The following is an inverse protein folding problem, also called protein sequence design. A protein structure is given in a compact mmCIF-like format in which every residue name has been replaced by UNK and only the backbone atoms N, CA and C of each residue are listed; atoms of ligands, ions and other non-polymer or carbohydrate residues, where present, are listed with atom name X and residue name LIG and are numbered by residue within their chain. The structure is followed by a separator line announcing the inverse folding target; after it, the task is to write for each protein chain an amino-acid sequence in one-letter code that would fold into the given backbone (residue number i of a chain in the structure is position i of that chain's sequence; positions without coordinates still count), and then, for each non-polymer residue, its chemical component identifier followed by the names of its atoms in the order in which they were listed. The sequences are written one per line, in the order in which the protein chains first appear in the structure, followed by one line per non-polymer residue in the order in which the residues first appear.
data_IF_160482751196
#
_entry.id   IF_160482751196
#
_cell.length_a   1.000
_cell.length_b   1.000
_cell.length_c   1.000
_cell.angle_alpha   90.00
_cell.angle_beta   90.00
_cell.angle_gamma   90.00
#
_symmetry.space_group_name_H-M   'P 1'
#
loop_
_entity.id
_entity.type
_entity.pdbx_description
1 polymer ?
#
# COMPACT_ATOMS: atom_id res chain seq x y z
N UNK A 1 11.74 15.50 8.57
CA UNK A 1 11.08 15.97 7.51
C UNK A 1 11.20 14.40 6.42
N UNK A 2 11.94 13.69 6.33
CA UNK A 2 11.68 12.67 5.26
C UNK A 2 10.67 11.64 5.71
N UNK A 3 10.87 11.10 7.02
CA UNK A 3 9.38 10.56 7.59
C UNK A 3 8.11 11.12 7.90
N UNK A 4 7.82 11.97 7.50
CA UNK A 4 6.21 12.50 7.14
C UNK A 4 6.60 12.90 5.76
N UNK A 5 7.00 12.52 4.89
CA UNK A 5 6.86 12.24 3.64
C UNK A 5 6.54 10.44 3.36
N UNK A 6 7.32 9.42 4.13
CA UNK A 6 6.89 8.45 4.47
C UNK A 6 5.10 8.40 4.75
N UNK A 7 5.07 9.48 5.71
CA UNK A 7 3.61 9.01 6.30
C UNK A 7 2.61 9.97 5.74
N UNK A 8 3.05 10.66 4.49
CA UNK A 8 2.52 11.18 3.91
C UNK A 8 1.78 10.16 2.47
N UNK A 9 2.84 9.75 2.57
CA UNK A 9 2.47 8.66 0.89
C UNK A 9 0.83 7.74 1.32
N UNK A 10 0.30 7.12 0.44
CA UNK A 10 -0.58 6.72 0.26
C UNK A 10 -0.35 4.76 0.45
N UNK A 11 -1.31 3.97 0.43
CA UNK A 11 -0.44 2.46 0.20
C UNK A 11 0.12 2.62 -0.51
N UNK A 12 1.08 1.14 -0.33
CA UNK A 12 2.20 0.73 -1.24
C UNK A 12 1.22 -0.39 -2.16
N UNK A 13 1.48 -0.70 -3.72
CA UNK A 13 1.11 -1.74 -4.15
C UNK A 13 1.60 -3.08 -3.58
N UNK A 14 2.52 -3.27 -2.92
CA UNK A 14 2.58 -4.28 -2.38
C UNK A 14 1.60 -4.45 -0.73
N UNK A 15 0.96 -3.53 -0.39
CA UNK A 15 0.39 -3.98 0.27
C UNK A 15 -1.45 -5.12 -0.14
N UNK A 16 -1.39 -5.27 -0.85
CA UNK A 16 -2.32 -6.00 -1.52
C UNK A 16 -2.38 -7.67 -1.22
N UNK A 17 -0.72 -7.50 -1.88
CA UNK A 17 -0.02 -9.23 -2.15
C UNK A 17 0.01 -9.50 -0.51
N UNK A 18 0.27 -8.70 0.48
CA UNK A 18 0.68 -8.87 2.17
C UNK A 18 -1.07 -9.22 2.70
N UNK A 19 -2.16 -8.17 2.04
CA UNK A 19 -3.91 -8.56 2.37
C UNK A 19 -3.95 -9.86 1.78
N UNK A 20 -3.67 -10.23 0.78
CA UNK A 20 -3.90 -12.03 0.43
C UNK A 20 -3.00 -12.92 1.17
N UNK A 21 -1.99 -13.39 1.40
CA UNK A 21 -1.14 -13.73 2.53
C UNK A 21 -2.50 -13.67 4.08
N UNK A 22 -2.55 -12.45 4.27
CA UNK A 22 -3.09 -12.52 5.25
C UNK A 22 -4.45 -12.82 5.44
N UNK A 23 -4.85 -13.69 4.55
CA UNK A 23 -6.30 -13.68 4.36
C UNK A 23 -7.19 -12.61 4.44
N UNK A 24 -7.21 -11.83 4.50
CA UNK A 24 -8.01 -10.24 3.95
C UNK A 24 -8.73 -9.95 2.50
N UNK A 25 -9.48 -9.12 2.84
CA UNK A 25 -10.00 -8.76 1.37
C UNK A 25 -9.57 -7.85 0.60
N UNK A 26 -8.93 -8.58 -0.29
CA UNK A 26 -7.84 -8.06 -1.39
C UNK A 26 -8.72 -7.14 -2.20
N UNK A 27 -9.86 -6.85 -2.19
CA UNK A 27 -10.78 -5.64 -2.89
C UNK A 27 -10.43 -4.62 -2.58
N UNK A 28 -11.13 -4.47 -0.99
CA UNK A 28 -11.14 -3.52 -0.16
C UNK A 28 -10.08 -2.46 0.10
N UNK A 29 -8.67 -3.85 -0.06
CA UNK A 29 -7.60 -3.39 -0.08
C UNK A 29 -6.90 -2.38 -1.29
N UNK A 30 -7.41 -2.88 -2.47
CA UNK A 30 -7.11 -2.00 -3.89
C UNK A 30 -7.65 -1.47 -3.84
N UNK A 31 -8.80 -0.88 -3.26
CA UNK A 31 -9.99 0.28 -3.33
C UNK A 31 -9.34 0.98 -2.55
N UNK A 32 -9.26 0.93 -1.23
CA UNK A 32 -8.50 1.93 -0.30
C UNK A 32 -7.43 2.56 -0.97
N UNK A 33 -6.18 1.98 -1.47
CA UNK A 33 -5.47 2.10 -1.90
C UNK A 33 -5.10 3.06 -3.63
N UNK A 34 -6.46 2.71 -3.66
CA UNK A 34 -7.07 3.79 -5.06
C UNK A 34 -7.34 4.88 -4.51
N UNK A 35 -8.26 4.68 -3.44
CA UNK A 35 -8.78 6.63 -2.67
C UNK A 35 -7.61 7.38 -2.46
N UNK A 36 -7.26 6.58 -1.40
CA UNK A 36 -5.83 6.89 -0.92
C UNK A 36 -4.92 7.95 -1.85
N UNK A 37 -4.71 7.04 -3.13
CA UNK A 37 -3.60 7.77 -3.86
C UNK A 37 -4.16 8.86 -4.38
N UNK A 38 -5.39 9.29 -4.93
CA UNK A 38 -6.27 9.97 -5.46
C UNK A 38 -6.05 11.47 -4.69
N UNK A 39 -6.52 10.92 -2.77
CA UNK A 39 -6.11 11.78 -1.63
C UNK A 39 -5.06 12.42 -1.73
N UNK A 40 -3.73 11.27 -1.98
CA UNK A 40 -2.65 11.90 -1.74
C UNK A 40 -2.19 12.96 -2.59
N UNK A 41 -2.45 13.18 -3.55
CA UNK A 41 -2.18 13.87 -5.02
C UNK A 41 -2.96 15.30 -4.53
N UNK A 42 -3.65 15.12 -3.55
CA UNK A 42 -3.97 16.78 -3.07
C UNK A 42 -3.47 17.08 -1.32
N UNK A 43 -3.32 16.20 -0.79
CA UNK A 43 -2.82 16.30 0.77
C UNK A 43 -1.27 16.36 1.02
N UNK A 44 -0.69 15.79 -0.35
CA UNK A 44 0.95 15.62 -0.20
C UNK A 44 1.98 16.96 -0.34
N UNK A 45 1.13 17.85 -1.10
CA UNK A 45 2.18 19.03 -1.64
C UNK A 45 1.68 19.76 -0.26
N UNK A 46 0.53 20.12 0.37
CA UNK A 46 0.10 20.56 1.92
C UNK A 46 0.68 20.25 3.07
N UNK A 47 0.92 18.58 2.96
CA UNK A 47 1.70 17.97 4.07
C UNK A 47 3.36 18.01 4.03
N UNK A 48 3.77 18.04 2.81
CA UNK A 48 5.33 18.74 2.32
C UNK A 48 5.43 19.79 2.59
N UNK A 49 4.42 21.16 2.42
CA UNK A 49 4.30 22.69 2.35
C UNK A 49 4.63 22.87 4.38
N UNK A 50 3.72 21.93 5.28
CA UNK A 50 3.64 22.32 6.60
C UNK A 50 4.74 21.30 7.28
N UNK A 51 5.39 20.52 6.65
CA UNK A 51 6.60 19.39 6.93
C UNK A 51 7.50 20.19 7.19
N UNK A 52 8.22 21.04 6.04
CA UNK A 52 9.24 22.04 5.64
C UNK A 52 9.16 23.43 6.29
N UNK A 53 7.63 23.67 6.80
CA UNK A 53 7.47 25.13 7.59
C UNK A 53 7.88 24.32 8.89
N UNK A 54 7.85 23.46 9.68
CA UNK A 54 8.06 23.14 10.74
C UNK A 54 9.81 22.40 11.10
N UNK A 55 9.93 21.61 10.21
CA UNK A 55 11.45 21.01 10.43
C UNK A 55 12.77 21.55 9.78
N UNK A 56 12.52 22.32 8.91
CA UNK A 56 13.95 23.32 8.06
C UNK A 56 13.96 24.68 8.86
N UNK A 57 15.19 25.03 9.30
CA UNK A 57 15.64 26.41 9.94
C UNK A 57 15.13 27.44 9.47
N UNK A 58 14.92 27.62 8.10
CA UNK A 58 14.39 29.01 6.99
C UNK A 58 13.07 28.15 6.31
N UNK A 59 12.15 27.67 7.04
CA UNK A 59 10.80 27.15 6.96
C UNK A 59 10.66 26.55 5.48
N UNK A 60 9.81 27.61 4.71
CA UNK A 60 9.10 27.19 3.88
C UNK A 60 10.40 28.09 2.56
N UNK A 61 11.35 28.95 3.20
CA UNK A 61 12.77 29.75 2.26
C UNK A 61 13.49 28.76 1.97
N UNK A 62 14.04 28.23 2.54
CA UNK A 62 15.29 26.99 2.89
C UNK A 62 14.63 25.88 1.91
N UNK A 63 13.73 25.80 1.28
CA UNK A 63 13.18 24.64 0.61
C UNK A 63 12.55 25.21 -0.77
N UNK A 64 12.91 26.92 -1.06
CA UNK A 64 11.98 27.24 -2.26
C UNK A 64 11.39 27.14 -2.82
N UNK A 65 10.21 26.72 -2.12
CA UNK A 65 9.04 26.34 -2.57
C UNK A 65 8.32 27.69 -1.89
N UNK A 66 8.33 28.42 -3.37
CA UNK A 66 7.58 29.35 -3.84
C UNK A 66 6.31 29.06 -4.10
N UNK A 67 5.25 29.61 -4.17
CA UNK A 67 4.17 29.21 -5.66
C UNK A 67 4.39 28.49 -6.56
N UNK A 68 5.73 28.67 -7.20
CA UNK A 68 5.96 28.62 -8.72
C UNK A 68 6.15 26.67 -8.27
N UNK A 69 6.84 26.50 -7.28
CA UNK A 69 7.23 25.05 -7.30
C UNK A 69 6.19 24.50 -6.50
N UNK A 70 5.67 24.81 -5.28
CA UNK A 70 4.14 24.23 -5.26
C UNK A 70 2.86 23.71 -5.90
N UNK A 71 3.48 25.01 -6.93
CA UNK A 71 2.20 24.32 -8.48
C UNK A 71 3.21 23.07 -9.09
N UNK A 72 4.60 23.58 -9.59
CA UNK A 72 5.30 22.40 -10.10
C UNK A 72 5.48 21.05 -9.40
N UNK A 73 5.10 20.54 -7.94
CA UNK A 73 4.48 19.79 -7.74
C UNK A 73 3.90 18.99 -8.14
N UNK A 74 2.46 19.80 -7.96
CA UNK A 74 1.62 19.60 -8.69
C UNK A 74 1.31 19.11 -9.76
N UNK A 75 1.74 19.73 -10.44
CA UNK A 75 1.90 19.39 -12.07
C UNK A 75 2.57 18.09 -12.34
N UNK A 76 3.85 18.15 -11.70
CA UNK A 76 4.68 16.69 -12.08
C UNK A 76 3.65 16.00 -11.31
N UNK A 77 3.39 15.46 -10.29
CA UNK A 77 2.23 14.39 -9.48
C UNK A 77 0.82 14.45 -10.51
N UNK A 78 0.17 15.13 -10.78
CA UNK A 78 -0.97 15.43 -11.15
C UNK A 78 -1.15 15.45 -12.49
N UNK A 79 -0.14 15.28 -13.55
CA UNK A 79 -0.07 15.23 -15.16
C UNK A 79 0.07 13.91 -15.29
N UNK A 80 1.02 13.30 -14.76
CA UNK A 80 1.18 11.88 -15.15
C UNK A 80 -0.31 10.94 -15.10
N UNK A 81 -1.18 11.22 -13.71
CA UNK A 81 -1.56 10.45 -12.83
C UNK A 81 -3.38 10.60 -14.33
N UNK A 82 -3.44 11.91 -14.18
CA UNK A 82 -4.52 12.57 -15.36
C UNK A 82 -4.19 11.83 -16.89
N UNK A 83 -2.92 11.77 -17.01
CA UNK A 83 -2.72 11.04 -18.51
C UNK A 83 -3.18 9.98 -18.58
N UNK A 84 -2.33 9.01 -17.40
CA UNK A 84 -2.71 7.48 -17.20
C UNK A 84 -4.30 7.51 -17.00
N UNK A 85 -4.69 8.21 -15.86
CA UNK A 85 -6.56 8.38 -15.76
C UNK A 85 -7.27 8.63 -17.45
N UNK A 86 -6.31 9.37 -17.94
CA UNK A 86 -7.77 9.35 -19.66
C UNK A 86 -7.11 8.38 -20.42
N UNK A 87 -6.00 8.05 -20.90
CA UNK A 87 -5.75 6.59 -21.20
C UNK A 87 -6.50 5.39 -21.19
N UNK A 88 -6.59 4.70 -19.82
CA UNK A 88 -7.97 3.94 -19.02
C UNK A 88 -8.81 4.41 -19.39
N UNK A 89 -9.37 5.69 -19.79
CA UNK A 89 -10.93 6.12 -19.68
C UNK A 89 -11.04 5.92 -21.26
N UNK A 90 -10.43 6.47 -21.77
CA UNK A 90 -10.68 6.70 -23.73
C UNK A 90 -10.26 5.47 -24.41
N UNK A 91 -9.08 4.41 -23.56
CA UNK A 91 -8.40 3.56 -24.32
C UNK A 91 -8.25 2.16 -23.81
N UNK A 92 -9.39 1.67 -22.49
CA UNK A 92 -9.03 0.74 -21.92
C UNK A 92 -8.07 -0.92 -22.12
N UNK A 93 -8.40 -1.13 -23.21
CA UNK A 93 -7.63 -2.14 -23.72
C UNK A 93 -6.34 -1.95 -23.71
N UNK A 94 -5.92 -1.02 -23.97
CA UNK A 94 -4.37 -0.49 -24.72
C UNK A 94 -3.84 -0.25 -23.34
N UNK A 95 -4.92 0.24 -21.93
CA UNK A 95 -4.60 0.46 -20.31
C UNK A 95 -4.16 -0.86 -19.92
N UNK A 96 -4.77 -1.86 -20.31
CA UNK A 96 -5.03 -3.03 -19.47
C UNK A 96 -3.68 -4.18 -20.08
N UNK A 97 -3.33 -3.72 -21.84
CA UNK A 97 -2.52 -4.07 -22.41
C UNK A 97 -0.64 -3.71 -22.01
N UNK A 98 -0.88 -2.21 -21.75
CA UNK A 98 0.33 -1.86 -20.98
C UNK A 98 0.69 -1.86 -19.56
N UNK A 99 -0.21 -2.25 -19.31
CA UNK A 99 -0.61 -2.38 -16.99
C UNK A 99 0.89 -3.22 -17.05
N UNK A 100 1.08 -4.33 -17.14
CA UNK A 100 1.99 -5.11 -17.21
C UNK A 100 3.63 -4.54 -17.75
N UNK A 101 3.51 -4.50 -18.39
CA UNK A 101 5.14 -3.87 -18.62
C UNK A 101 5.53 -2.67 -17.95
N UNK A 102 4.52 -1.66 -17.81
CA UNK A 102 5.10 -0.75 -17.19
C UNK A 102 4.83 -0.46 -16.21
N UNK A 103 4.13 -1.73 -15.35
CA UNK A 103 4.74 -2.06 -13.96
C UNK A 103 5.87 -3.25 -13.76
N UNK A 104 6.42 -3.61 -14.40
CA UNK A 104 7.77 -4.14 -14.47
C UNK A 104 8.59 -3.16 -14.71
N UNK A 105 8.41 -2.61 -15.56
CA UNK A 105 9.37 -1.19 -15.84
C UNK A 105 9.37 0.10 -14.91
N UNK A 106 8.54 0.38 -14.41
CA UNK A 106 8.13 1.78 -13.31
C UNK A 106 8.88 0.40 -12.00
N UNK A 107 8.67 -0.72 -11.57
CA UNK A 107 9.22 -1.49 -10.72
C UNK A 107 10.83 -1.65 -10.71
N UNK A 108 11.27 -1.51 -12.15
CA UNK A 108 12.76 -2.04 -12.22
C UNK A 108 13.46 -0.84 -12.16
N UNK A 109 13.07 0.24 -12.47
CA UNK A 109 13.31 1.81 -12.22
C UNK A 109 13.62 2.29 -11.00
N UNK A 110 12.26 2.19 -9.89
CA UNK A 110 12.35 2.23 -8.74
C UNK A 110 13.61 1.50 -7.98
N UNK A 111 13.22 -0.11 -8.34
CA UNK A 111 14.19 -0.83 -7.60
C UNK A 111 15.80 -0.15 -7.85
N UNK A 112 16.09 -0.08 -9.06
CA UNK A 112 17.51 0.50 -9.40
C UNK A 112 17.75 2.12 -8.34
N UNK A 113 17.03 2.99 -8.57
CA UNK A 113 17.03 4.13 -7.78
C UNK A 113 17.40 3.57 -6.36
N UNK A 114 16.79 2.76 -5.72
CA UNK A 114 16.79 2.46 -4.59
C UNK A 114 18.09 1.97 -4.15
N UNK A 115 18.72 1.02 -4.94
CA UNK A 115 20.09 0.49 -4.71
C UNK A 115 20.81 1.55 -4.90
N UNK A 116 20.50 2.54 -6.09
CA UNK A 116 21.35 3.83 -6.29
C UNK A 116 21.88 4.76 -5.22
N UNK A 117 20.57 4.76 -4.40
CA UNK A 117 20.38 5.43 -3.02
C UNK A 117 21.31 5.13 -2.21
N UNK A 118 20.59 3.93 -1.75
CA UNK A 118 21.73 3.09 -0.90
C UNK A 118 23.21 3.11 -1.10
N UNK A 119 23.81 2.79 -2.18
CA UNK A 119 25.11 2.63 -2.74
C UNK A 119 25.95 3.85 -2.83
N UNK A 120 25.17 5.20 -2.69
CA UNK A 120 25.11 6.84 -2.90
C UNK A 120 25.58 7.30 -1.56
N UNK A 121 24.39 6.44 -0.59
CA UNK A 121 24.55 7.16 0.39
C UNK A 121 24.64 6.16 1.78
N UNK A 122 25.60 5.19 1.22
CA UNK A 122 25.31 4.24 2.78
C UNK A 122 26.16 4.43 3.93
N UNK A 123 27.05 5.40 3.76
CA UNK A 123 28.04 6.15 5.15
C UNK A 123 26.94 6.64 5.83
N UNK A 124 26.23 7.27 5.44
CA UNK A 124 25.14 7.85 6.00
C UNK A 124 23.75 7.04 6.70
N UNK A 125 23.23 6.34 5.35
CA UNK A 125 22.48 5.12 5.98
C UNK A 125 23.05 4.05 6.96
N UNK A 126 24.08 3.87 7.42
CA UNK A 126 25.06 3.01 8.29
C UNK A 126 25.15 3.58 9.40
N UNK A 127 25.19 5.19 9.28
CA UNK A 127 25.14 6.26 10.44
C UNK A 127 23.69 6.74 11.10
N UNK A 128 23.18 6.38 10.00
CA UNK A 128 21.82 6.87 10.48
C UNK A 128 20.52 5.26 11.11
N UNK A 129 21.27 4.86 10.21
CA UNK A 129 19.63 3.55 10.61
C UNK A 129 19.77 2.79 11.79
N UNK A 130 20.79 3.41 13.03
CA UNK A 130 20.36 3.36 14.47
C UNK A 130 19.44 4.15 15.21
N UNK A 131 19.34 5.64 14.23
CA UNK A 131 18.26 6.19 14.62
C UNK A 131 16.97 6.54 13.88
N UNK A 132 17.25 6.15 12.81
CA UNK A 132 15.69 5.86 11.76
C UNK A 132 15.19 4.62 11.66
N UNK A 133 15.78 4.10 11.84
CA UNK A 133 15.52 2.37 11.38
C UNK A 133 13.98 1.93 12.89
N UNK A 134 14.70 2.34 14.19
CA UNK A 134 13.62 2.51 15.31
C UNK A 134 12.54 2.92 14.91
N UNK A 135 12.93 4.05 14.73
CA UNK A 135 11.39 5.35 14.05
C UNK A 135 10.60 4.57 12.87
N UNK A 136 11.16 4.17 12.30
CA UNK A 136 10.76 3.70 11.21
C UNK A 136 9.81 2.37 11.21
N UNK A 137 10.71 1.23 11.94
CA UNK A 137 9.65 0.08 12.77
C UNK A 137 8.61 0.22 13.91
N UNK A 138 8.89 1.71 14.27
CA UNK A 138 7.70 2.06 15.49
C UNK A 138 6.63 2.68 14.93
N UNK A 139 6.96 3.67 13.55
CA UNK A 139 5.48 3.51 13.34
C UNK A 139 4.45 2.80 12.17
N UNK A 140 5.64 1.81 11.63
CA UNK A 140 4.88 1.08 11.00
C UNK A 140 4.52 0.24 11.58
N UNK A 141 4.87 -0.47 13.06
CA UNK A 141 4.14 -1.16 13.92
C UNK A 141 2.62 -0.43 14.30
N UNK A 142 2.92 0.46 15.03
CA UNK A 142 1.74 1.48 15.68
C UNK A 142 0.50 1.64 13.87
N UNK A 143 1.44 2.26 13.12
CA UNK A 143 0.42 1.93 11.88
C UNK A 143 -0.08 0.22 11.35
N UNK A 144 0.20 -0.30 11.43
CA UNK A 144 -0.28 -1.91 11.30
C UNK A 144 -1.38 -1.81 12.71
N UNK A 145 -0.96 -1.62 13.73
CA UNK A 145 -1.77 -2.34 15.21
C UNK A 145 -3.04 -1.09 14.79
N UNK A 146 -3.03 -0.07 15.27
CA UNK A 146 -3.69 0.89 15.08
C UNK A 146 -4.96 0.28 13.84
N UNK A 147 -4.15 0.02 12.62
CA UNK A 147 -5.29 -0.06 11.45
C UNK A 147 -6.01 -1.28 11.40
N UNK A 148 -5.83 -2.43 12.27
CA UNK A 148 -5.98 -3.80 12.61
C UNK A 148 -7.18 -3.36 13.64
N UNK A 149 -6.63 -2.66 14.90
CA UNK A 149 -7.38 -2.63 16.10
C UNK A 149 -8.63 -1.93 15.88
N UNK A 150 -8.25 -0.58 15.66
CA UNK A 150 -9.56 0.56 15.64
C UNK A 150 -10.54 -0.40 14.42
N UNK A 151 -10.59 -0.63 13.06
CA UNK A 151 -11.58 -1.01 12.76
C UNK A 151 -12.27 -2.37 13.28
N UNK A 152 -11.74 -3.22 14.11
CA UNK A 152 -11.79 -4.45 14.93
C UNK A 152 -13.31 -4.09 15.75
N UNK A 153 -12.34 -3.06 16.55
CA UNK A 153 -13.47 -2.29 17.69
C UNK A 153 -14.49 -1.57 16.99
N UNK A 154 -14.92 -1.26 16.24
CA UNK A 154 -15.83 -0.36 14.91
C UNK A 154 -16.63 -1.91 14.80
N UNK A 155 -16.50 -3.28 14.85
CA UNK A 155 -17.50 -4.30 14.14
C UNK A 155 -17.09 -4.71 12.68
N UNK A 156 -15.86 -4.15 12.22
CA UNK A 156 -15.13 -4.61 11.01
C UNK A 156 -14.98 -5.82 11.38
N UNK A 157 -15.14 -6.88 10.21
CA UNK A 157 -14.88 -7.99 10.14
C UNK A 157 -13.35 -8.42 9.69
N UNK A 158 -12.81 -9.21 10.17
CA UNK A 158 -11.18 -9.94 10.20
C UNK A 158 -10.54 -9.60 8.73
N UNK A 159 -11.00 -10.08 8.23
CA UNK A 159 -10.28 -10.00 6.54
C UNK A 159 -10.15 -8.36 6.20
N UNK A 160 -11.45 -7.57 6.45
CA UNK A 160 -11.57 -6.23 5.79
C UNK A 160 -10.37 -5.56 6.79
N UNK A 161 -10.42 -6.01 8.41
CA UNK A 161 -9.18 -5.34 9.22
C UNK A 161 -8.26 -5.33 9.16
N UNK A 162 -7.59 -6.79 8.19
CA UNK A 162 -6.52 -7.19 7.85
C UNK A 162 -6.19 -6.39 6.76
N UNK A 163 -6.96 -6.02 5.58
CA UNK A 163 -7.01 -5.01 4.44
C UNK A 163 -6.37 -3.89 4.55
N UNK A 164 -7.12 -3.17 5.59
CA UNK A 164 -7.19 -1.67 5.97
C UNK A 164 -5.63 -1.76 7.17
N UNK A 165 -5.36 -2.74 7.91
CA UNK A 165 -4.26 -2.40 8.50
C UNK A 165 -3.13 -2.64 7.37
N UNK A 166 -3.01 -3.38 6.45
CA UNK A 166 -1.79 -4.06 5.76
C UNK A 166 -1.77 -2.38 4.36
N UNK A 167 -3.00 -1.44 4.03
CA UNK A 167 -2.55 -0.73 3.49
C UNK A 167 -2.09 0.34 4.17
N UNK A 168 -2.66 0.85 5.45
CA UNK A 168 -2.34 2.01 6.33
C UNK A 168 -0.68 1.52 6.59
N UNK A 169 -0.08 0.37 6.94
CA UNK A 169 1.05 0.05 7.69
C UNK A 169 1.89 -0.15 6.80
N UNK A 170 2.07 -0.42 4.84
CA UNK A 170 2.65 -0.33 4.04
C UNK A 170 2.31 0.56 3.06
N UNK A 171 3.04 1.78 3.41
CA UNK A 171 2.97 2.97 2.82
C UNK A 171 3.93 3.05 1.03
N UNK A 172 3.86 3.51 0.56
CA UNK A 172 4.41 3.87 -0.83
C UNK A 172 5.43 4.19 -0.62
N UNK A 173 6.71 3.78 0.14
CA UNK A 173 8.13 4.33 -0.07
C UNK A 173 8.93 4.53 -1.51
N UNK A 174 8.24 4.26 -2.69
CA UNK A 174 8.85 4.46 -3.79
C UNK A 174 8.07 5.80 -4.01
N UNK A 175 7.02 6.19 -4.25
CA UNK A 175 6.88 8.00 -3.78
C UNK A 175 7.34 8.69 -2.89
N UNK A 176 7.31 8.25 -1.33
CA UNK A 176 8.18 8.92 -0.91
C UNK A 176 9.87 9.54 -1.22
N UNK A 177 10.36 8.30 -1.63
CA UNK A 177 11.66 7.99 -2.13
C UNK A 177 11.73 9.45 -3.24
N UNK A 178 11.08 9.02 -4.19
CA UNK A 178 10.77 10.24 -5.79
C UNK A 178 10.37 11.47 -5.36
N UNK A 179 9.70 11.78 -4.24
CA UNK A 179 9.68 12.91 -4.07
C UNK A 179 11.11 13.43 -3.28
N UNK A 180 11.19 12.82 -2.22
CA UNK A 180 12.64 13.19 -1.31
C UNK A 180 13.70 13.30 -2.55
N UNK A 181 13.98 12.85 -3.05
CA UNK A 181 15.14 12.98 -4.75
C UNK A 181 14.25 14.15 -5.97
N UNK A 182 13.11 14.39 -5.63
CA UNK A 182 12.74 15.23 -7.15
C UNK A 182 13.55 16.60 -6.67
N UNK A 183 13.03 17.66 -7.86
CA UNK A 183 13.68 18.71 -8.01
C UNK A 183 13.45 19.61 -6.56
N UNK A 184 12.05 19.89 -6.13
CA UNK A 184 11.71 20.49 -5.18
C UNK A 184 12.62 19.93 -3.75
N UNK A 185 13.54 18.61 -3.54
CA UNK A 185 13.97 18.65 -2.21
C UNK A 185 15.19 18.30 -2.86
N UNK A 186 15.94 18.53 -4.19
CA UNK A 186 17.09 17.59 -4.56
C UNK A 186 18.31 18.21 -4.32
N UNK A 187 18.39 19.03 -2.73
CA UNK A 187 19.25 19.93 -2.26
C UNK A 187 19.81 19.47 -1.07
N UNK A 188 19.45 17.91 -0.64
CA UNK A 188 20.07 16.86 0.47
C UNK A 188 19.08 15.77 0.43
N UNK A 189 19.99 15.14 -0.19
CA UNK A 189 19.53 13.80 -0.37
C UNK A 189 19.59 12.64 1.38
N UNK A 190 19.70 13.36 2.48
CA UNK A 190 19.45 12.85 3.67
C UNK A 190 17.80 12.79 3.68
N UNK A 191 17.13 14.03 2.92
CA UNK A 191 15.49 13.06 3.13
C UNK A 191 15.11 11.84 2.27
N UNK A 192 15.60 11.26 1.48
CA UNK A 192 15.38 9.76 0.97
C UNK A 192 15.96 8.31 2.04
N UNK A 193 16.83 9.38 3.05
CA UNK A 193 17.19 7.98 3.97
C UNK A 193 16.27 7.52 4.75
N UNK A 194 14.81 7.97 5.24
CA UNK A 194 14.12 7.44 5.67
C UNK A 194 13.17 6.61 4.72
N UNK A 195 12.92 7.12 3.57
CA UNK A 195 12.06 6.87 2.86
C UNK A 195 12.74 5.39 2.66
N UNK A 196 14.06 4.92 2.95
CA UNK A 196 14.48 3.73 2.15
C UNK A 196 14.46 3.08 3.42
N UNK A 197 15.01 3.48 4.55
CA UNK A 197 14.71 2.68 5.74
C UNK A 197 13.39 1.76 6.36
N UNK A 198 12.66 3.25 5.69
CA UNK A 198 11.36 2.14 5.92
C UNK A 198 10.68 1.17 5.00
N UNK A 199 11.27 1.16 3.68
CA UNK A 199 10.68 0.36 2.97
C UNK A 199 11.59 -0.91 3.21
N UNK A 200 12.57 -0.93 3.70
CA UNK A 200 13.16 -1.93 3.95
C UNK A 200 12.74 -2.73 5.57
N UNK A 201 12.04 -1.89 6.53
CA UNK A 201 11.42 -2.52 8.03
C UNK A 201 9.99 -2.68 7.30
N UNK A 202 9.11 -1.74 6.50
CA UNK A 202 7.98 -1.71 6.90
C UNK A 202 7.71 -3.60 5.68
N UNK A 203 8.64 -4.32 4.89
CA UNK A 203 8.29 -5.46 4.05
C UNK A 203 8.52 -6.73 5.53
N UNK A 204 9.54 -6.45 6.24
CA UNK A 204 9.24 -7.85 7.37
C UNK A 204 8.24 -7.48 8.24
N UNK A 205 8.28 -6.58 8.64
CA UNK A 205 7.38 -5.77 9.83
C UNK A 205 5.82 -6.63 8.89
N UNK A 206 5.19 -6.15 7.21
CA UNK A 206 4.11 -6.66 7.30
C UNK A 206 4.09 -7.92 6.99
N UNK A 207 5.43 -8.70 6.37
CA UNK A 207 4.97 -10.37 6.41
C UNK A 207 5.15 -10.90 7.87
N UNK A 208 5.69 -10.39 9.00
CA UNK A 208 5.10 -10.95 10.30
C UNK A 208 3.21 -10.57 10.55
N UNK A 209 3.29 -9.59 10.32
CA UNK A 209 1.87 -9.24 10.41
C UNK A 209 0.76 -10.02 9.73
N UNK A 210 1.07 -9.99 8.67
CA UNK A 210 0.07 -10.97 7.59
C UNK A 210 -0.43 -12.24 7.72
N UNK A 211 1.13 -13.32 8.84
CA UNK A 211 1.35 -14.25 9.37
C UNK A 211 0.45 -14.29 10.59
N UNK A 212 0.85 -13.23 11.51
CA UNK A 212 0.10 -13.78 12.32
C UNK A 212 -1.41 -13.09 12.40
N UNK A 213 -1.88 -12.51 11.32
CA UNK A 213 -3.68 -12.20 10.99
C UNK A 213 -3.97 -13.54 10.69
N UNK A 214 -3.33 -14.37 9.55
CA UNK A 214 -3.65 -15.44 9.12
C UNK A 214 -4.08 -16.62 9.66
N UNK A 215 -3.01 -16.91 10.72
CA UNK A 215 -3.00 -17.60 11.91
C UNK A 215 -4.61 -17.44 12.77
N UNK A 216 -4.70 -16.14 12.95
CA UNK A 216 -6.20 -15.96 13.74
C UNK A 216 -7.50 -15.94 13.01
N UNK A 217 -7.20 -16.24 11.37
CA UNK A 217 -8.25 -16.38 10.46
C UNK A 217 -8.68 -17.67 10.31
N UNK A 218 -7.75 -18.65 10.47
CA UNK A 218 -7.61 -20.25 10.50
C UNK A 218 -8.27 -20.67 11.65
N UNK A 219 -8.20 -20.34 12.92
CA UNK A 219 -8.81 -20.48 14.07
C UNK A 219 -9.76 -20.26 14.27
N UNK A 220 -10.73 -19.62 13.07
CA UNK A 220 -11.99 -19.16 13.48
C UNK A 220 -13.03 -19.38 12.20
N UNK A 221 -12.32 -19.96 11.64
CA UNK A 221 -13.13 -21.34 10.86
C UNK A 221 -13.43 -22.85 11.21
N UNK A 222 -12.41 -23.30 11.53
CA UNK A 222 -12.76 -24.36 12.38
C UNK A 222 -13.64 -24.80 13.58
N UNK A 223 -14.45 -23.56 14.08
CA UNK A 223 -15.55 -23.77 14.71
C UNK A 223 -17.20 -23.13 14.18
N UNK A 224 -16.66 -23.26 13.02
CA UNK A 224 -17.81 -22.83 12.69
C UNK A 224 -18.32 -24.04 11.69
N UNK A 225 -19.56 -25.06 12.44
CA UNK A 225 -20.00 -26.19 12.04
C UNK A 225 -20.45 -26.08 10.48
N UNK A 226 -20.48 -26.89 9.48
CA UNK A 226 -20.92 -26.88 8.78
C UNK A 226 -22.11 -27.21 9.17
N UNK A 227 -23.54 -26.54 8.16
CA UNK A 227 -24.66 -26.78 8.42
C UNK A 227 -25.16 -27.89 8.18
N UNK A 228 -26.16 -28.73 9.03
CA UNK A 228 -26.17 -30.16 8.59
C UNK A 228 -27.59 -30.33 6.95
N UNK A 229 -27.71 -28.80 6.86
CA UNK A 229 -28.71 -28.97 5.74
C UNK A 229 -27.67 -29.72 4.39
N UNK A 230 -26.32 -29.65 4.26
CA UNK A 230 -25.94 -30.12 2.93
C UNK A 230 -25.77 -31.93 2.78
N UNK A 231 -26.14 -32.72 3.48
CA UNK A 231 -26.30 -33.44 4.27
C UNK A 231 -27.69 -34.22 3.97
N UNK A 232 -28.64 -33.52 4.01
CA UNK A 232 -30.16 -33.79 3.40
C UNK A 232 -30.56 -33.62 2.11
N UNK A 233 -29.90 -32.81 1.06
CA UNK A 233 -30.35 -33.36 -0.25
C UNK A 233 -29.47 -34.07 -1.02
N UNK A 234 -28.70 -34.79 -0.58
CA UNK A 234 -28.01 -36.10 -1.21
C UNK A 234 -28.95 -36.87 -0.70
N UNK A 235 -29.73 -37.36 0.37
CA UNK A 235 -30.11 -38.43 0.47
C UNK A 235 -31.96 -38.62 -0.06
N UNK A 236 -32.35 -37.18 -0.49
CA UNK A 236 -33.43 -37.19 -1.33
C UNK A 236 -33.31 -37.58 -2.69
N UNK A 237 -32.14 -37.33 -3.25
CA UNK A 237 -31.93 -37.83 -4.73
C UNK A 237 -32.08 -38.88 -4.86
N UNK A 238 -31.66 -40.14 -3.54
CA UNK A 238 -31.42 -41.42 -4.06
C UNK A 238 -32.66 -42.04 -4.22
N UNK A 239 -34.28 -41.41 -3.35
CA UNK A 239 -35.32 -42.55 -3.36
C UNK A 239 -35.77 -42.02 -4.78
N UNK A 240 -35.68 -41.26 -5.69
CA UNK A 240 -37.11 -41.43 -7.16
C UNK A 240 -36.74 -43.05 -8.10
N UNK A 241 -37.85 -43.86 -7.95
CA UNK A 241 -37.64 -44.30 -8.26
C UNK A 241 -37.59 -44.30 -10.32
N UNK A 242 -36.92 -44.81 -10.74
CA UNK A 242 -36.55 -45.14 -12.47
C UNK A 242 -37.82 -44.65 -13.14
N UNK A 243 -37.57 -43.94 -13.99
CA UNK A 243 -38.74 -44.05 -14.80
C UNK A 243 -38.88 -44.67 -15.83
N UNK A 244 -39.67 -46.20 -16.14
CA UNK A 244 -39.62 -46.98 -16.65
C UNK A 244 -40.59 -46.50 -17.95
N UNK A 245 -38.99 -46.14 -19.03
CA UNK A 245 -39.61 -46.17 -20.55
C UNK A 245 -40.30 -47.84 -20.82
N UNK A 246 -41.56 -47.75 -21.05
CA UNK A 246 -42.21 -48.45 -21.48
C UNK A 246 -42.23 -48.40 -23.04
N UNK A 247 -41.96 -49.36 -24.04
CA UNK A 247 -42.08 -49.01 -25.66
C UNK A 247 -43.16 -50.32 -25.65
N UNK A 248 -44.09 -49.34 -26.20
CA UNK A 248 -44.95 -50.67 -26.78
C UNK A 248 -44.87 -49.97 -28.63
N UNK A 249 -44.25 -50.91 -29.23
CA UNK A 249 -44.36 -51.24 -30.86
C UNK A 249 -44.65 -50.12 -31.50
#
# INVERSE_FOLDING_TARGET
MGMMLVAAAPGGTTAGLFSHLAGGDVALNITLTAINSVLAVLTLPALVGVSAAHFLPGGLRDVDLGFGELVSLWVLILLPVAAGMAVRAKRPTWANRLGGPVKKLSGTFLALMAVLAVLTERSRLLGHLGEVGPAAATFCVISLTVGYTIPRLLGVTGPQSAAISLDIGVHNSGLALAIALGPAMAHDSAFAVPAVAYAVVALPCAGVAAFLMSRRGRSRTDHRDVPDVVLQEDVAFRDEPAFRVERDS
#
